data_IF_037098557814
#
_entry.id   IF_037098557814
#
_cell.length_a   1.000
_cell.length_b   1.000
_cell.length_c   1.000
_cell.angle_alpha   90.00
_cell.angle_beta   90.00
_cell.angle_gamma   90.00
#
_symmetry.space_group_name_H-M   'P 1'
#
loop_
_entity.id
_entity.type
_entity.pdbx_description
1 polymer ?
#
# COMPACT_ATOMS: atom_id res chain seq x y z
N UNK A 1 7.64 12.07 -64.01
CA UNK A 1 6.93 12.57 -62.93
C UNK A 1 8.51 12.21 -62.12
N UNK A 2 8.65 13.00 -61.05
CA UNK A 2 9.86 13.16 -60.31
C UNK A 2 10.24 12.04 -59.25
N UNK A 3 11.20 11.47 -59.66
CA UNK A 3 10.97 10.19 -58.60
C UNK A 3 12.20 10.68 -57.23
N UNK A 4 12.43 11.98 -57.22
CA UNK A 4 13.35 12.66 -56.36
C UNK A 4 12.46 12.42 -54.86
N UNK A 5 13.57 11.77 -54.27
CA UNK A 5 13.38 11.61 -52.69
C UNK A 5 13.09 13.15 -51.84
N UNK A 6 11.50 13.49 -51.68
CA UNK A 6 11.61 15.16 -51.27
C UNK A 6 12.43 15.07 -50.16
N UNK A 7 13.17 16.10 -49.61
CA UNK A 7 14.17 15.47 -48.67
C UNK A 7 14.15 16.98 -47.38
N UNK A 8 13.32 18.24 -47.82
CA UNK A 8 13.33 19.31 -47.37
C UNK A 8 12.89 19.31 -46.15
N UNK A 9 12.02 18.42 -45.75
CA UNK A 9 11.23 18.16 -44.14
C UNK A 9 12.24 17.76 -43.38
N UNK A 10 13.24 17.28 -43.79
CA UNK A 10 14.42 16.42 -42.50
C UNK A 10 15.46 17.74 -42.25
N UNK A 11 15.54 19.43 -43.02
CA UNK A 11 16.55 19.96 -42.57
C UNK A 11 15.58 21.10 -42.37
N UNK A 12 16.22 20.99 -40.47
CA UNK A 12 15.55 22.43 -39.41
C UNK A 12 15.34 23.62 -40.08
N UNK A 13 16.14 24.20 -40.98
CA UNK A 13 15.75 25.64 -41.59
C UNK A 13 15.03 25.58 -42.75
N UNK A 14 14.33 24.50 -43.72
CA UNK A 14 13.11 24.68 -44.55
C UNK A 14 12.13 25.07 -44.03
N UNK A 15 11.65 26.09 -44.18
CA UNK A 15 10.50 26.74 -43.87
C UNK A 15 9.57 26.91 -44.85
N UNK A 16 8.37 26.68 -44.73
CA UNK A 16 7.15 26.85 -45.75
C UNK A 16 5.83 26.19 -45.75
N UNK A 17 4.53 26.41 -45.68
CA UNK A 17 3.37 25.87 -45.59
C UNK A 17 3.08 24.30 -45.89
N UNK A 18 4.32 24.11 -46.97
CA UNK A 18 3.86 22.76 -47.47
C UNK A 18 4.95 21.47 -46.71
N UNK A 19 6.22 22.35 -46.97
CA UNK A 19 7.44 21.52 -46.06
C UNK A 19 6.86 21.33 -44.31
N UNK A 20 5.52 22.36 -43.76
CA UNK A 20 5.54 21.81 -42.92
C UNK A 20 4.25 20.75 -42.71
N UNK A 21 3.38 20.63 -43.70
CA UNK A 21 2.31 19.58 -44.16
C UNK A 21 3.22 18.16 -44.23
N UNK A 22 4.01 18.19 -44.52
CA UNK A 22 5.00 17.27 -45.15
C UNK A 22 5.17 16.72 -43.79
N UNK A 23 6.16 17.35 -42.91
CA UNK A 23 6.25 17.35 -41.88
C UNK A 23 5.51 16.92 -40.11
N UNK A 24 4.44 16.92 -40.67
CA UNK A 24 2.78 16.59 -39.70
C UNK A 24 2.47 15.31 -40.36
N UNK A 25 2.83 15.09 -41.40
CA UNK A 25 2.37 13.75 -42.12
C UNK A 25 3.01 12.80 -41.67
N UNK A 26 4.22 13.29 -41.92
CA UNK A 26 5.73 12.09 -41.56
C UNK A 26 5.70 12.00 -39.76
N UNK A 27 5.70 12.45 -39.34
CA UNK A 27 5.48 12.35 -37.67
C UNK A 27 4.19 11.60 -37.42
N UNK A 28 3.18 11.68 -37.94
CA UNK A 28 1.69 11.41 -37.81
C UNK A 28 2.07 9.87 -37.83
N UNK A 29 2.69 9.70 -39.07
CA UNK A 29 3.35 8.35 -39.45
C UNK A 29 4.26 7.37 -38.43
N UNK A 30 4.55 8.12 -38.04
CA UNK A 30 6.10 7.79 -36.43
C UNK A 30 5.82 7.85 -35.60
N UNK A 31 4.64 8.65 -35.19
CA UNK A 31 4.20 8.40 -33.77
C UNK A 31 2.97 7.34 -34.11
N UNK A 32 1.92 7.06 -34.91
CA UNK A 32 1.33 5.57 -35.18
C UNK A 32 2.19 4.66 -34.99
N UNK A 33 3.59 4.42 -35.52
CA UNK A 33 4.11 3.49 -35.60
C UNK A 33 4.62 3.20 -34.62
N UNK A 34 5.25 4.01 -33.67
CA UNK A 34 5.78 4.29 -32.00
C UNK A 34 4.18 3.53 -31.14
N UNK A 35 3.32 3.89 -31.21
CA UNK A 35 1.89 3.81 -30.63
C UNK A 35 1.92 2.13 -30.85
N UNK A 36 1.74 1.69 -32.11
CA UNK A 36 1.43 1.07 -32.65
C UNK A 36 2.48 -0.59 -32.44
N UNK A 37 3.66 -0.54 -32.44
CA UNK A 37 4.89 -1.54 -32.68
C UNK A 37 5.82 -1.13 -31.70
N UNK A 38 5.86 -0.41 -30.87
CA UNK A 38 6.93 0.21 -29.41
C UNK A 38 6.25 -0.32 -28.56
N UNK A 39 6.92 -0.54 -27.58
CA UNK A 39 6.69 -0.72 -26.09
C UNK A 39 7.31 0.35 -25.53
N UNK A 40 6.99 1.34 -24.82
CA UNK A 40 8.06 2.46 -23.88
C UNK A 40 8.21 1.28 -22.91
N UNK A 41 10.22 1.21 -22.67
CA UNK A 41 10.49 0.72 -21.82
C UNK A 41 11.27 2.15 -20.56
N UNK A 42 11.04 1.39 -19.07
CA UNK A 42 10.77 2.72 -18.36
C UNK A 42 12.28 2.15 -18.05
N UNK A 43 13.32 1.65 -17.99
CA UNK A 43 14.60 1.07 -17.55
C UNK A 43 15.46 0.95 -18.64
N UNK A 44 16.60 0.83 -18.42
CA UNK A 44 17.29 0.56 -19.61
C UNK A 44 18.10 -1.31 -19.58
N UNK A 45 17.47 -1.69 -18.51
CA UNK A 45 18.21 -3.34 -18.60
C UNK A 45 16.92 -4.12 -18.98
N UNK A 46 17.04 -5.01 -19.35
CA UNK A 46 15.81 -5.98 -19.98
C UNK A 46 15.63 -6.97 -18.62
N UNK A 47 16.54 -7.38 -18.17
CA UNK A 47 15.27 -7.83 -16.47
C UNK A 47 14.81 -6.39 -15.72
N UNK A 48 15.20 -5.11 -15.85
CA UNK A 48 13.96 -4.55 -15.09
C UNK A 48 13.28 -3.68 -15.90
N UNK A 49 13.05 -4.16 -17.52
CA UNK A 49 11.98 -3.88 -17.60
C UNK A 49 11.06 -4.92 -18.05
N UNK A 50 11.12 -6.43 -17.60
CA UNK A 50 10.40 -7.63 -17.40
C UNK A 50 9.64 -7.57 -16.34
N UNK A 51 11.10 -7.09 -15.07
CA UNK A 51 10.21 -6.91 -13.68
C UNK A 51 9.31 -5.76 -13.73
N UNK A 52 9.31 -4.39 -14.51
CA UNK A 52 8.16 -3.63 -14.50
C UNK A 52 7.19 -4.33 -15.07
N UNK A 53 6.84 -5.12 -16.54
CA UNK A 53 6.38 -5.69 -17.17
C UNK A 53 5.67 -6.82 -16.08
N UNK A 54 5.95 -7.35 -15.03
CA UNK A 54 5.30 -8.03 -14.45
C UNK A 54 4.59 -7.33 -13.48
N UNK A 55 5.41 -6.33 -12.97
CA UNK A 55 4.29 -5.35 -11.81
C UNK A 55 2.91 -4.43 -12.35
N UNK A 56 3.41 -4.41 -13.65
CA UNK A 56 2.01 -3.83 -14.47
C UNK A 56 1.28 -4.75 -14.65
N UNK A 57 1.51 -5.92 -15.01
CA UNK A 57 0.42 -6.88 -15.41
C UNK A 57 -0.47 -7.38 -14.35
N UNK A 58 0.31 -7.53 -13.15
CA UNK A 58 -0.10 -8.43 -11.91
C UNK A 58 -1.04 -7.60 -10.99
N UNK A 59 -0.39 -5.93 -11.31
CA UNK A 59 -0.94 -5.06 -10.39
C UNK A 59 -1.50 -3.74 -11.27
N UNK A 60 -1.16 -3.68 -12.07
CA UNK A 60 -1.29 -2.33 -12.85
C UNK A 60 -0.80 -1.06 -12.44
N UNK A 61 0.18 -1.46 -11.53
CA UNK A 61 1.27 -0.26 -11.13
C UNK A 61 1.81 0.18 -11.95
N UNK A 62 2.28 1.63 -12.24
CA UNK A 62 3.70 2.15 -13.36
C UNK A 62 4.15 2.81 -12.44
N UNK A 63 5.41 2.34 -12.93
CA UNK A 63 6.54 3.43 -12.43
C UNK A 63 6.61 5.15 -12.07
N UNK A 64 6.61 5.54 -11.03
CA UNK A 64 6.89 7.58 -11.26
C UNK A 64 8.20 7.69 -11.14
N UNK A 65 8.81 8.63 -11.35
CA UNK A 65 9.86 9.24 -11.72
C UNK A 65 10.35 10.60 -10.47
N UNK A 66 10.40 9.95 -9.21
CA UNK A 66 10.23 10.95 -7.60
C UNK A 66 11.76 12.23 -8.03
N UNK A 67 12.61 11.53 -8.68
CA UNK A 67 13.80 12.85 -8.98
C UNK A 67 13.99 13.59 -10.03
N UNK A 68 13.77 14.57 -9.87
CA UNK A 68 14.21 15.59 -11.46
C UNK A 68 15.41 15.50 -12.01
N UNK A 69 16.32 15.47 -11.18
CA UNK A 69 18.25 15.25 -11.71
C UNK A 69 18.52 13.35 -11.73
N UNK A 70 17.59 12.58 -11.41
CA UNK A 70 18.00 11.18 -12.02
C UNK A 70 16.93 10.71 -12.37
N UNK A 71 16.42 10.79 -13.63
CA UNK A 71 15.20 10.51 -14.36
C UNK A 71 15.04 9.22 -14.49
N UNK A 72 16.48 8.60 -14.88
CA UNK A 72 16.30 6.70 -15.12
C UNK A 72 15.57 5.82 -13.55
N UNK A 73 15.32 7.18 -12.12
CA UNK A 73 14.90 6.16 -10.87
C UNK A 73 13.59 6.31 -11.01
N UNK A 74 13.20 4.85 -11.32
CA UNK A 74 11.86 4.60 -11.01
C UNK A 74 10.82 3.83 -10.06
N UNK A 75 10.44 4.74 -8.95
CA UNK A 75 9.86 4.06 -8.28
C UNK A 75 8.79 3.52 -8.21
N UNK A 76 8.27 2.51 -7.31
CA UNK A 76 6.50 1.64 -7.65
C UNK A 76 5.73 1.99 -6.44
N UNK A 77 4.91 2.24 -6.31
CA UNK A 77 4.10 3.02 -5.01
C UNK A 77 2.84 1.90 -5.05
N UNK A 78 2.38 1.46 -3.90
CA UNK A 78 1.39 0.95 -3.33
C UNK A 78 0.14 2.29 -3.87
N UNK A 79 -0.81 2.23 -4.48
CA UNK A 79 -2.42 3.08 -4.88
C UNK A 79 -2.57 3.50 -3.95
N UNK A 80 -3.19 2.76 -2.60
CA UNK A 80 -3.85 2.81 -1.52
C UNK A 80 -3.40 4.22 -0.53
N UNK A 81 -1.93 3.99 -0.43
CA UNK A 81 -1.38 4.76 0.21
C UNK A 81 0.14 5.52 0.23
N UNK A 82 0.41 5.61 -1.52
CA UNK A 82 1.76 6.34 -1.95
C UNK A 82 2.89 6.01 -1.54
N UNK A 83 3.25 4.77 -0.62
CA UNK A 83 4.31 4.00 -0.04
C UNK A 83 5.06 3.51 -1.47
N UNK A 84 6.63 3.58 -1.22
CA UNK A 84 7.19 3.06 -2.21
C UNK A 84 7.20 1.76 -1.31
N UNK A 85 7.24 0.68 -2.38
CA UNK A 85 7.56 -1.07 -2.22
C UNK A 85 8.27 -1.22 -2.83
N UNK A 86 8.96 -0.57 -4.49
CA UNK A 86 10.25 -0.92 -4.69
C UNK A 86 10.67 0.89 -5.50
N UNK A 87 12.14 0.33 -5.85
CA UNK A 87 12.74 1.28 -6.67
C UNK A 87 13.91 1.31 -7.64
N UNK A 88 14.00 1.62 -8.66
CA UNK A 88 14.64 0.70 -9.47
C UNK A 88 15.63 2.16 -9.50
N UNK A 89 17.06 2.02 -9.66
CA UNK A 89 17.75 2.56 -9.82
C UNK A 89 19.36 2.48 -10.36
N UNK A 90 19.47 3.19 -11.53
CA UNK A 90 21.26 3.31 -12.33
C UNK A 90 22.06 4.03 -11.49
N UNK A 91 23.11 2.68 -10.60
CA UNK A 91 23.95 3.19 -10.08
C UNK A 91 25.35 2.25 -10.93
N UNK A 92 26.19 3.02 -10.55
CA UNK A 92 28.01 2.46 -10.56
C UNK A 92 28.05 1.39 -9.36
N UNK A 93 28.46 0.08 -9.93
CA UNK A 93 28.89 -1.02 -9.06
C UNK A 93 29.66 -0.87 -7.76
N UNK A 94 30.65 -0.29 -8.28
CA UNK A 94 31.85 -0.40 -7.02
C UNK A 94 30.71 0.52 -5.76
N UNK A 95 29.88 0.98 -6.13
CA UNK A 95 28.64 1.32 -4.96
C UNK A 95 27.82 0.78 -4.70
N UNK A 96 27.65 -0.49 -4.57
CA UNK A 96 27.03 -1.64 -4.30
C UNK A 96 27.80 -3.03 -3.86
N UNK A 97 28.92 -3.27 -4.36
CA UNK A 97 29.63 -4.51 -3.70
C UNK A 97 31.58 -4.17 -3.42
N UNK A 98 31.57 -3.20 -3.59
CA UNK A 98 32.90 -2.19 -3.15
C UNK A 98 34.15 -2.70 -4.05
N UNK A 99 33.64 -3.06 -4.86
CA UNK A 99 34.65 -3.93 -6.12
C UNK A 99 35.18 -2.44 -6.74
N UNK A 100 36.43 -2.30 -7.90
CA UNK A 100 36.96 -1.52 -8.13
C UNK A 100 36.07 -0.78 -9.56
N UNK A 101 35.09 -1.46 -10.23
CA UNK A 101 33.91 -1.99 -11.28
C UNK A 101 33.14 -0.47 -10.73
N UNK A 102 33.37 0.48 -12.21
CA UNK A 102 32.13 1.58 -12.40
C UNK A 102 31.41 1.63 -13.61
N UNK A 103 30.94 0.45 -13.74
CA UNK A 103 29.94 -0.21 -14.75
C UNK A 103 28.51 0.34 -14.00
N UNK A 104 27.41 0.73 -15.03
CA UNK A 104 26.26 1.16 -14.91
C UNK A 104 25.24 0.17 -15.03
N UNK A 105 25.00 -0.45 -13.47
CA UNK A 105 23.96 -1.53 -13.11
C UNK A 105 22.52 -0.99 -13.01
N UNK A 106 21.94 -1.42 -12.61
CA UNK A 106 20.36 -1.81 -12.82
C UNK A 106 20.11 -2.40 -10.85
N UNK A 107 19.74 -1.28 -10.25
CA UNK A 107 19.46 -2.49 -8.63
C UNK A 107 17.68 -2.25 -8.51
N UNK A 108 17.03 -2.89 -7.94
CA UNK A 108 15.49 -2.86 -6.96
C UNK A 108 16.20 -2.91 -5.69
N UNK A 109 15.72 -1.66 -5.20
CA UNK A 109 15.34 -1.72 -3.73
C UNK A 109 14.07 -2.24 -3.33
N UNK A 110 14.42 -3.44 -2.41
CA UNK A 110 13.16 -4.17 -1.59
C UNK A 110 12.58 -4.09 -0.31
N UNK A 111 11.80 -4.06 0.34
CA UNK A 111 11.53 -3.66 1.39
C UNK A 111 11.02 -5.03 1.87
N UNK A 112 11.95 -5.77 2.95
CA UNK A 112 11.53 -7.07 3.51
C UNK A 112 11.67 -7.20 5.03
N UNK A 113 10.97 -8.26 5.74
CA UNK A 113 11.14 -8.80 7.05
C UNK A 113 12.62 -8.79 7.60
N UNK A 114 12.71 -8.26 8.37
CA UNK A 114 13.67 -7.64 9.50
C UNK A 114 14.73 -9.16 9.71
N UNK A 115 13.43 -10.45 9.90
CA UNK A 115 14.24 -11.99 10.27
C UNK A 115 14.56 -12.62 8.96
N UNK A 116 14.34 -12.07 7.52
CA UNK A 116 14.71 -12.69 6.35
C UNK A 116 16.34 -12.24 5.50
N UNK A 117 16.57 -10.72 6.42
CA UNK A 117 17.89 -9.76 6.01
C UNK A 117 19.21 -10.87 6.21
N UNK A 118 19.32 -11.58 7.15
CA UNK A 118 20.66 -12.44 7.01
C UNK A 118 20.60 -13.60 5.64
N UNK A 119 19.26 -14.00 5.13
CA UNK A 119 19.46 -14.93 4.92
C UNK A 119 19.41 -14.44 3.51
N UNK A 120 18.56 -13.54 3.01
CA UNK A 120 18.51 -13.01 1.76
C UNK A 120 20.04 -12.42 0.92
N UNK A 121 20.66 -11.60 2.07
CA UNK A 121 22.30 -11.26 1.93
C UNK A 121 23.59 -12.02 2.06
N UNK A 122 22.65 -13.50 1.96
CA UNK A 122 23.92 -14.87 1.77
C UNK A 122 23.54 -15.30 0.24
N UNK A 123 22.47 -14.51 -0.19
CA UNK A 123 22.42 -14.75 -1.95
C UNK A 123 23.23 -14.10 -2.75
N UNK A 124 23.59 -14.91 -4.08
CA UNK A 124 24.53 -13.91 -4.76
C UNK A 124 23.19 -12.81 -5.35
N UNK A 125 23.97 -12.08 -5.55
CA UNK A 125 22.97 -10.66 -6.44
C UNK A 125 22.57 -10.09 -5.65
N UNK A 126 21.71 -10.17 -3.84
CA UNK A 126 21.76 -9.31 -3.30
C UNK A 126 22.46 -8.47 -2.32
N UNK A 127 22.83 -7.58 -1.97
CA UNK A 127 23.16 -6.80 -1.36
C UNK A 127 22.92 -5.60 0.17
N UNK A 128 23.45 -5.52 1.05
CA UNK A 128 22.76 -4.29 1.84
C UNK A 128 22.04 -2.59 1.09
N UNK A 129 21.13 -2.20 1.47
CA UNK A 129 20.38 -1.69 0.41
C UNK A 129 21.45 -0.67 0.65
N UNK A 130 21.00 0.43 -0.77
CA UNK A 130 21.45 1.61 -1.35
C UNK A 130 20.70 2.72 -1.17
N UNK A 131 20.59 3.74 -0.52
CA UNK A 131 20.30 4.72 -0.14
C UNK A 131 18.80 4.37 0.93
N UNK A 132 18.58 2.95 1.04
CA UNK A 132 17.62 2.71 2.10
C UNK A 132 18.25 2.24 3.06
N UNK A 133 16.98 2.22 4.31
CA UNK A 133 17.27 1.61 5.30
C UNK A 133 18.07 0.28 5.25
N UNK A 134 18.93 -0.40 6.02
CA UNK A 134 19.79 -1.26 5.56
C UNK A 134 18.95 -2.48 6.48
N UNK A 135 18.06 -2.15 7.71
CA UNK A 135 16.88 -2.82 8.63
C UNK A 135 16.00 -2.65 8.39
N UNK A 136 15.28 -2.95 6.94
CA UNK A 136 14.18 -2.77 6.35
C UNK A 136 14.06 -3.24 4.83
N UNK A 137 15.29 -3.33 4.29
CA UNK A 137 15.63 -3.03 2.60
C UNK A 137 16.44 -3.72 1.89
N UNK A 138 16.48 -4.25 0.94
CA UNK A 138 17.71 -4.87 0.77
C UNK A 138 17.63 -4.38 -0.69
N UNK A 139 19.09 -4.24 -1.62
CA UNK A 139 18.88 -4.52 -2.77
C UNK A 139 19.70 -5.43 -3.93
N UNK A 140 18.35 -5.53 -4.70
CA UNK A 140 18.70 -6.72 -5.38
C UNK A 140 19.71 -6.19 -6.93
N UNK A 141 20.61 -6.68 -7.53
CA UNK A 141 20.36 -6.68 -8.93
C UNK A 141 20.12 -6.98 -9.77
N UNK A 142 19.84 -6.23 -10.51
CA UNK A 142 19.00 -6.83 -12.37
C UNK A 142 20.55 -6.85 -13.63
N UNK A 143 20.85 -8.19 -13.06
CA UNK A 143 21.89 -8.62 -13.53
C UNK A 143 22.14 -10.38 -14.34
N UNK A 144 20.43 -10.88 -14.31
CA UNK A 144 19.97 -11.91 -14.82
C UNK A 144 20.85 -12.52 -13.21
N UNK A 145 21.65 -12.33 -11.91
CA UNK A 145 21.92 -13.41 -10.93
C UNK A 145 21.02 -14.03 -10.19
N UNK A 146 20.15 -13.03 -10.39
CA UNK A 146 18.54 -13.56 -9.45
C UNK A 146 17.50 -13.67 -10.44
N UNK A 147 16.99 -15.04 -10.49
CA UNK A 147 15.51 -15.07 -11.43
C UNK A 147 14.25 -14.30 -11.41
N UNK A 148 13.93 -13.81 -12.41
CA UNK A 148 12.73 -12.73 -12.02
C UNK A 148 11.77 -13.48 -11.35
N UNK A 149 11.74 -14.80 -11.40
CA UNK A 149 10.51 -15.38 -10.43
C UNK A 149 10.84 -14.76 -8.89
N UNK A 150 12.09 -15.36 -8.71
CA UNK A 150 12.60 -14.85 -6.67
C UNK A 150 12.41 -13.25 -6.99
N UNK A 151 12.55 -12.45 -7.95
CA UNK A 151 12.63 -10.89 -7.71
C UNK A 151 11.21 -11.08 -7.59
N UNK A 152 10.12 -11.25 -8.57
CA UNK A 152 9.30 -11.09 -8.08
C UNK A 152 7.84 -11.29 -6.70
N UNK A 153 8.47 -12.65 -6.43
CA UNK A 153 8.31 -13.16 -4.98
C UNK A 153 8.81 -12.26 -3.75
N UNK A 154 10.10 -11.44 -3.85
CA UNK A 154 10.26 -10.19 -2.83
C UNK A 154 9.31 -9.10 -3.13
N UNK A 155 9.04 -8.77 -4.49
CA UNK A 155 8.34 -7.31 -4.62
C UNK A 155 6.75 -8.27 -4.33
N UNK A 156 6.28 -8.85 -4.20
CA UNK A 156 5.08 -9.40 -3.56
C UNK A 156 5.07 -9.04 -2.45
N UNK A 157 5.81 -9.93 -1.27
CA UNK A 157 6.02 -9.23 -0.21
C UNK A 157 6.09 -8.16 0.17
N UNK A 158 7.09 -7.21 -0.29
CA UNK A 158 7.74 -5.75 -0.10
C UNK A 158 5.78 -5.00 -0.14
N UNK A 159 5.82 -5.24 -1.72
CA UNK A 159 4.09 -4.41 -1.77
C UNK A 159 3.28 -4.86 -0.82
N UNK A 160 3.22 -6.08 -0.26
CA UNK A 160 2.65 -6.44 0.98
C UNK A 160 2.71 -6.04 2.30
N UNK A 161 4.07 -5.46 2.28
CA UNK A 161 4.42 -5.00 3.65
C UNK A 161 4.20 -3.38 3.75
N UNK A 162 4.33 -2.96 2.75
CA UNK A 162 4.06 -1.10 2.58
C UNK A 162 2.22 -1.03 2.57
N UNK A 163 1.32 -1.85 2.29
CA UNK A 163 0.20 -2.03 2.03
C UNK A 163 -0.62 -1.69 2.85
N UNK A 164 -1.99 -0.98 2.46
CA UNK A 164 -2.72 -0.32 3.97
C UNK A 164 -3.13 -1.57 5.12
N UNK A 165 -2.23 -1.26 6.12
CA UNK A 165 -2.76 -2.08 7.56
C UNK A 165 -4.00 -1.71 7.96
N UNK A 166 -4.97 -0.61 7.44
CA UNK A 166 -6.20 -0.44 7.69
C UNK A 166 -6.83 -0.28 6.49
N UNK A 167 -8.19 -0.89 6.11
CA UNK A 167 -9.20 -0.61 5.20
C UNK A 167 -10.01 0.65 5.86
N UNK A 168 -10.14 1.29 4.42
CA UNK A 168 -11.26 2.77 4.41
C UNK A 168 -11.76 2.55 3.18
N UNK A 169 -12.99 2.20 3.70
CA UNK A 169 -14.03 1.83 2.36
C UNK A 169 -14.46 3.00 1.26
N UNK A 170 -14.52 2.44 0.27
CA UNK A 170 -14.48 3.72 -1.38
C UNK A 170 -16.34 3.97 -1.07
N UNK A 171 -16.86 2.56 -0.61
CA UNK A 171 -18.50 2.88 -0.82
C UNK A 171 -18.29 1.98 0.66
N UNK A 172 -19.52 2.53 1.76
CA UNK A 172 -19.74 2.05 2.60
C UNK A 172 -18.84 1.96 4.08
N UNK A 173 -19.38 1.29 5.07
CA UNK A 173 -19.24 2.09 6.21
C UNK A 173 -17.58 1.68 6.44
N UNK A 174 -16.63 2.48 7.32
CA UNK A 174 -15.42 2.29 7.75
C UNK A 174 -15.58 1.15 8.82
N UNK A 175 -14.40 0.62 9.29
CA UNK A 175 -14.66 -0.84 10.18
C UNK A 175 -13.72 -0.05 11.44
N UNK A 176 -13.89 -0.43 12.61
CA UNK A 176 -13.00 0.06 13.45
C UNK A 176 -12.91 -0.53 14.70
N UNK A 177 -11.50 -0.47 15.76
CA UNK A 177 -11.38 -1.21 16.62
C UNK A 177 -11.10 -0.29 17.94
N UNK A 178 -12.15 -0.27 18.80
CA UNK A 178 -11.68 0.59 20.38
C UNK A 178 -11.30 -0.86 21.17
N UNK A 179 -10.62 -0.15 22.60
CA UNK A 179 -10.56 -0.22 23.38
C UNK A 179 -11.25 -0.07 24.62
N UNK A 180 -11.49 -1.48 25.50
CA UNK A 180 -12.76 -1.18 26.54
C UNK A 180 -11.95 -1.75 27.56
N UNK A 181 -11.78 -1.18 28.80
CA UNK A 181 -10.89 -1.41 30.02
C UNK A 181 -12.12 -2.13 30.76
N UNK A 182 -12.08 -2.92 31.24
CA UNK A 182 -13.26 -3.38 32.65
C UNK A 182 -12.57 -3.15 34.03
N UNK A 183 -12.19 -2.23 33.91
CA UNK A 183 -11.80 -2.01 35.42
C UNK A 183 -11.92 -0.67 35.32
N UNK A 184 -12.30 0.22 34.22
CA UNK A 184 -12.72 1.57 34.43
C UNK A 184 -13.86 1.83 33.51
N UNK A 185 -14.17 0.53 33.17
CA UNK A 185 -15.62 0.80 32.90
C UNK A 185 -16.22 -0.76 32.36
N UNK A 186 -17.16 -1.53 32.96
CA UNK A 186 -17.79 -2.55 32.70
C UNK A 186 -18.64 -2.64 31.48
N UNK A 187 -18.31 -2.56 30.79
CA UNK A 187 -19.02 -3.11 29.30
C UNK A 187 -19.94 -4.23 29.06
N UNK A 188 -20.01 -5.45 29.60
CA UNK A 188 -20.57 -6.51 30.13
C UNK A 188 -21.59 -6.38 30.76
N UNK A 189 -21.76 -5.93 31.57
CA UNK A 189 -22.85 -5.38 32.23
C UNK A 189 -23.94 -4.37 31.32
N UNK A 190 -22.84 -3.33 30.80
CA UNK A 190 -23.91 -1.99 29.97
C UNK A 190 -24.34 -2.91 28.93
N UNK A 191 -23.75 -3.91 28.10
CA UNK A 191 -24.24 -4.63 27.49
C UNK A 191 -25.55 -5.83 27.56
N UNK A 192 -25.32 -6.07 28.65
CA UNK A 192 -26.93 -6.95 29.24
C UNK A 192 -28.06 -6.21 29.17
N UNK A 193 -27.91 -4.97 29.98
CA UNK A 193 -28.80 -4.08 30.35
C UNK A 193 -29.15 -3.28 28.71
N UNK A 194 -28.30 -3.00 27.93
CA UNK A 194 -28.73 -1.79 26.79
C UNK A 194 -28.63 -2.64 25.68
N UNK A 195 -29.18 -2.11 24.80
CA UNK A 195 -28.67 -2.49 23.19
C UNK A 195 -27.76 -1.49 22.82
N UNK A 196 -28.27 -0.46 23.63
CA UNK A 196 -27.75 0.76 22.90
C UNK A 196 -26.87 1.79 24.18
N UNK A 197 -25.75 1.80 23.52
CA UNK A 197 -24.00 2.44 24.68
C UNK A 197 -23.56 3.95 24.56
N UNK A 198 -23.58 5.26 25.01
CA UNK A 198 -22.70 6.02 25.04
C UNK A 198 -21.24 5.68 24.88
N UNK A 199 -20.49 5.96 24.38
CA UNK A 199 -18.90 5.82 24.01
C UNK A 199 -17.81 7.13 23.56
N UNK A 200 -17.68 7.33 24.53
CA UNK A 200 -16.32 8.79 24.25
C UNK A 200 -15.93 8.64 22.71
N UNK A 201 -16.41 10.19 22.20
CA UNK A 201 -16.18 10.21 20.71
C UNK A 201 -14.44 10.68 20.52
N UNK A 202 -13.74 9.28 20.04
CA UNK A 202 -12.38 9.62 19.62
C UNK A 202 -12.27 10.13 18.02
N UNK A 203 -11.83 10.59 17.25
CA UNK A 203 -11.13 10.06 15.46
C UNK A 203 -12.48 10.96 14.96
N UNK A 204 -12.27 10.41 13.69
CA UNK A 204 -12.72 10.69 12.55
C UNK A 204 -14.19 9.56 12.13
N UNK A 205 -14.62 8.60 13.35
CA UNK A 205 -15.59 7.80 13.45
C UNK A 205 -17.24 8.45 12.91
N UNK A 206 -17.75 8.45 11.87
CA UNK A 206 -19.02 8.55 11.36
C UNK A 206 -20.15 7.71 11.82
N UNK A 207 -21.36 8.02 11.33
CA UNK A 207 -22.69 7.32 11.61
C UNK A 207 -22.52 6.59 10.42
N UNK A 208 -23.02 5.35 10.71
CA UNK A 208 -23.27 4.23 9.97
C UNK A 208 -21.68 3.22 9.53
N UNK A 209 -20.75 3.92 10.52
CA UNK A 209 -19.51 3.03 10.53
C UNK A 209 -19.74 1.88 11.63
N UNK A 210 -18.62 0.83 10.98
CA UNK A 210 -18.52 -0.42 12.59
C UNK A 210 -18.16 -0.20 13.30
N UNK A 211 -17.74 -0.54 15.05
CA UNK A 211 -16.96 -0.63 15.93
C UNK A 211 -16.91 -1.64 16.38
N UNK A 212 -15.89 -2.63 16.34
CA UNK A 212 -15.84 -3.51 17.24
C UNK A 212 -14.95 -2.81 18.53
N UNK A 213 -15.34 -3.74 19.47
CA UNK A 213 -15.02 -3.37 21.12
C UNK A 213 -13.76 -4.68 21.40
N UNK A 214 -12.70 -4.28 21.75
CA UNK A 214 -11.55 -5.06 22.32
C UNK A 214 -11.30 -4.92 23.43
N UNK A 215 -11.91 -5.84 24.27
CA UNK A 215 -12.13 -5.85 25.85
C UNK A 215 -10.12 -6.18 26.29
N UNK A 216 -9.70 -5.32 26.97
CA UNK A 216 -8.61 -5.50 27.70
C UNK A 216 -8.13 -6.08 28.46
N UNK A 217 -6.79 -6.19 29.06
CA UNK A 217 -6.92 -7.56 30.05
C UNK A 217 -7.97 -7.45 31.24
N UNK A 218 -8.35 -8.57 31.58
CA UNK A 218 -7.99 -10.24 31.44
C UNK A 218 -8.62 -10.64 30.25
N UNK A 219 -9.24 -9.74 29.30
CA UNK A 219 -9.94 -10.79 27.81
C UNK A 219 -9.31 -10.52 26.62
N UNK A 220 -8.81 -9.71 26.68
CA UNK A 220 -7.91 -9.34 25.61
C UNK A 220 -8.28 -9.90 23.96
N UNK A 221 -9.23 -10.09 23.98
CA UNK A 221 -10.20 -10.06 22.84
C UNK A 221 -11.48 -8.85 22.42
N UNK A 222 -11.64 -9.19 20.96
CA UNK A 222 -12.88 -8.40 20.03
C UNK A 222 -13.86 -9.43 20.81
N UNK A 223 -15.08 -8.51 21.47
CA UNK A 223 -16.05 -9.10 21.96
C UNK A 223 -17.41 -8.77 21.06
N UNK A 224 -17.80 -7.68 21.04
CA UNK A 224 -18.37 -6.53 20.71
C UNK A 224 -18.60 -6.21 19.42
N UNK A 225 -19.36 -6.01 18.48
CA UNK A 225 -19.17 -5.54 17.01
C UNK A 225 -20.66 -4.63 17.48
N UNK A 226 -20.41 -3.58 17.25
CA UNK A 226 -21.97 -2.49 17.05
C UNK A 226 -21.66 -1.82 15.35
N UNK A 227 -23.06 -1.15 15.57
CA UNK A 227 -23.29 0.02 14.59
C UNK A 227 -22.92 1.48 15.30
N UNK A 228 -22.72 2.11 14.82
CA UNK A 228 -22.54 3.94 15.02
C UNK A 228 -23.62 4.03 14.33
N UNK A 229 -24.69 5.10 15.48
CA UNK A 229 -26.12 5.55 15.01
C UNK A 229 -25.52 6.77 15.35
N UNK A 230 -25.09 7.35 16.02
CA UNK A 230 -24.75 8.92 15.75
C UNK A 230 -23.78 9.22 16.51
N UNK A 231 -23.15 10.08 15.45
CA UNK A 231 -21.45 10.43 16.03
C UNK A 231 -21.20 12.18 16.38
N UNK A 232 -20.50 12.55 16.96
CA UNK A 232 -20.23 14.25 17.56
C UNK A 232 -21.11 14.86 18.50
N UNK A 233 -22.12 14.05 19.09
CA UNK A 233 -23.31 14.96 20.46
C UNK A 233 -22.73 14.94 20.83
N UNK A 234 -23.63 16.16 21.64
CA UNK A 234 -23.33 16.74 22.91
C UNK A 234 -23.48 15.59 24.04
N UNK A 235 -22.72 15.58 25.33
CA UNK A 235 -22.89 14.54 26.27
C UNK A 235 -23.84 15.22 26.77
N UNK A 236 -24.97 14.63 26.74
CA UNK A 236 -26.16 15.62 27.47
C UNK A 236 -26.65 14.37 28.53
N UNK A 237 -26.32 12.96 28.40
CA UNK A 237 -26.71 12.20 29.50
C UNK A 237 -25.84 11.81 30.72
N UNK A 238 -26.41 12.04 32.02
CA UNK A 238 -25.48 11.44 33.15
C UNK A 238 -24.73 10.41 33.17
N UNK A 239 -23.24 10.45 33.07
CA UNK A 239 -22.69 9.10 32.72
C UNK A 239 -21.59 9.41 33.50
N UNK A 240 -20.33 8.43 33.39
CA UNK A 240 -18.84 8.46 33.87
C UNK A 240 -18.08 9.15 32.97
N UNK A 241 -18.76 9.86 31.80
CA UNK A 241 -18.15 10.34 31.14
C UNK A 241 -18.01 12.24 30.91
N UNK A 242 -16.98 12.61 30.83
CA UNK A 242 -16.90 14.19 31.42
C UNK A 242 -18.08 15.09 30.40
N UNK A 243 -19.00 15.75 30.99
CA UNK A 243 -19.85 16.67 30.18
C UNK A 243 -19.26 17.38 28.58
N UNK A 244 -18.21 18.16 29.16
CA UNK A 244 -17.21 18.51 28.07
C UNK A 244 -16.88 17.80 26.32
N UNK A 245 -16.74 16.32 26.95
CA UNK A 245 -16.07 15.80 25.75
C UNK A 245 -17.90 15.45 24.94
N UNK A 246 -17.56 15.15 23.42
CA UNK A 246 -18.43 14.78 22.56
C UNK A 246 -18.21 12.96 22.93
N UNK A 247 -19.85 12.24 22.66
CA UNK A 247 -20.00 11.10 22.62
C UNK A 247 -20.28 10.52 21.03
N UNK A 248 -19.99 9.42 20.79
CA UNK A 248 -21.07 8.57 19.90
C UNK A 248 -21.85 7.58 20.51
N UNK A 249 -23.04 7.07 19.87
CA UNK A 249 -23.97 6.29 20.09
C UNK A 249 -23.92 4.95 19.73
N UNK A 250 -23.72 3.99 19.49
CA UNK A 250 -23.33 2.94 19.22
C UNK A 250 -24.21 1.64 19.35
N UNK A 251 -24.85 0.83 18.71
CA UNK A 251 -25.36 -0.50 18.75
C UNK A 251 -25.25 -1.40 18.97
N UNK A 252 -25.45 -2.21 20.11
CA UNK A 252 -24.57 -4.06 19.38
C UNK A 252 -25.38 -4.50 18.81
N UNK A 253 -24.95 -5.30 17.67
CA UNK A 253 -25.19 -5.66 16.34
C UNK A 253 -24.86 -7.43 16.83
N UNK A 254 -23.37 -7.15 17.51
CA UNK A 254 -23.46 -9.09 17.47
C UNK A 254 -22.24 -9.07 18.94
N UNK A 255 -22.49 -9.86 19.31
CA UNK A 255 -21.10 -10.64 20.74
C UNK A 255 -20.74 -11.74 19.81
N UNK A 256 -19.36 -11.78 20.25
CA UNK A 256 -18.48 -12.64 20.02
C UNK A 256 -17.81 -13.58 20.98
N UNK A 257 -17.00 -14.97 20.81
CA UNK A 257 -16.68 -15.54 22.13
C UNK A 257 -15.09 -15.05 22.01
N UNK A 258 -14.40 -14.84 23.24
CA UNK A 258 -13.49 -14.71 23.17
C UNK A 258 -12.68 -15.43 22.48
N UNK A 259 -12.82 -16.47 22.16
CA UNK A 259 -11.57 -17.72 21.00
C UNK A 259 -11.68 -17.09 19.94
N UNK A 260 -12.62 -15.98 19.83
CA UNK A 260 -12.68 -15.82 17.72
C UNK A 260 -11.82 -14.89 17.53
N UNK A 261 -11.19 -13.89 18.04
CA UNK A 261 -10.60 -12.84 17.74
C UNK A 261 -9.54 -12.25 18.92
N UNK A 262 -8.96 -13.32 19.48
CA UNK A 262 -8.26 -12.85 20.58
C UNK A 262 -6.57 -12.28 19.96
N UNK A 263 -6.24 -11.33 20.83
CA UNK A 263 -5.21 -10.67 20.66
C UNK A 263 -3.74 -11.52 19.54
N UNK A 264 -3.42 -12.44 19.98
CA UNK A 264 -2.82 -13.35 19.11
C UNK A 264 -3.03 -13.41 17.83
N UNK A 265 -4.52 -13.57 17.23
CA UNK A 265 -4.83 -13.65 15.87
C UNK A 265 -5.44 -12.65 15.75
N UNK A 266 -5.46 -11.43 16.30
CA UNK A 266 -5.82 -10.27 15.68
C UNK A 266 -4.00 -9.54 15.25
N UNK A 267 -3.33 -9.45 15.85
CA UNK A 267 -1.66 -10.30 15.08
C UNK A 267 -1.39 -10.42 14.05
N UNK A 268 -2.30 -11.10 14.07
CA UNK A 268 -1.49 -12.11 12.56
C UNK A 268 -2.85 -11.41 11.43
N UNK A 269 -3.59 -11.13 11.99
CA UNK A 269 -4.00 -10.30 10.84
C UNK A 269 -4.28 -8.56 10.26
N UNK A 270 -3.19 -8.47 10.89
CA UNK A 270 -2.32 -6.96 10.91
C UNK A 270 -2.81 -6.12 12.22
N UNK A 271 -3.58 -6.30 13.02
CA UNK A 271 -4.11 -5.62 13.96
C UNK A 271 -3.34 -5.39 15.09
N UNK A 272 -1.96 -4.61 15.07
CA UNK A 272 -1.19 -4.29 16.40
C UNK A 272 -1.94 -3.96 17.63
N UNK A 273 -1.56 -3.40 18.88
CA UNK A 273 -1.47 -3.12 20.07
C UNK A 273 -3.12 -2.11 20.05
N UNK A 274 -4.31 -2.47 20.57
CA UNK A 274 -5.15 -1.71 20.79
C UNK A 274 -5.11 -0.47 21.47
N UNK A 275 -4.40 0.83 21.51
CA UNK A 275 -4.40 1.73 22.49
C UNK A 275 -5.74 3.12 22.52
N UNK A 276 -6.37 2.71 21.16
CA UNK A 276 -7.49 4.19 20.69
C UNK A 276 -8.10 3.16 19.69
N UNK A 277 -9.01 4.00 19.15
CA UNK A 277 -9.36 3.83 17.77
C UNK A 277 -8.92 3.79 17.07
N UNK A 278 -9.10 2.61 16.08
CA UNK A 278 -8.16 2.62 14.63
C UNK A 278 -8.71 1.84 13.68
N UNK A 279 -8.79 2.10 12.72
CA UNK A 279 -9.22 1.00 11.23
C UNK A 279 -8.80 -0.38 11.28
N UNK A 280 -9.54 -1.43 11.11
CA UNK A 280 -9.51 -2.66 10.69
C UNK A 280 -9.02 -3.20 9.53
N UNK A 281 -8.19 -3.76 9.72
CA UNK A 281 -7.42 -4.63 8.57
C UNK A 281 -8.76 -5.32 7.51
N UNK A 282 -8.99 -5.37 6.12
CA UNK A 282 -10.04 -6.14 5.34
C UNK A 282 -9.46 -7.58 6.06
N UNK A 283 -8.50 -8.27 5.90
CA UNK A 283 -8.70 -9.76 6.39
C UNK A 283 -9.62 -9.56 7.92
N UNK A 284 -9.43 -8.60 8.97
CA UNK A 284 -10.11 -8.70 9.55
C UNK A 284 -11.70 -8.54 9.62
N UNK A 285 -11.98 -7.75 9.00
CA UNK A 285 -13.19 -7.07 8.17
C UNK A 285 -14.26 -8.22 7.86
N UNK A 286 -13.18 -9.31 6.93
CA UNK A 286 -13.82 -10.71 6.48
C UNK A 286 -14.45 -11.44 7.82
N UNK A 287 -13.31 -11.83 8.15
CA UNK A 287 -13.43 -12.32 9.74
C UNK A 287 -14.48 -12.15 10.32
N UNK A 288 -15.10 -10.53 10.63
CA UNK A 288 -16.27 -10.03 11.50
C UNK A 288 -17.63 -10.05 10.75
N UNK A 289 -17.47 -10.26 9.18
CA UNK A 289 -18.42 -9.78 8.23
C UNK A 289 -18.98 -11.47 8.65
N UNK A 290 -17.96 -12.72 8.44
CA UNK A 290 -18.43 -13.75 8.52
C UNK A 290 -19.17 -14.30 10.06
N UNK A 291 -18.31 -13.86 10.48
CA UNK A 291 -18.89 -13.94 12.02
C UNK A 291 -20.32 -13.33 12.69
N UNK A 292 -20.70 -12.44 11.99
CA UNK A 292 -21.57 -11.34 11.91
C UNK A 292 -22.83 -11.72 11.14
N UNK A 293 -22.50 -12.08 10.01
CA UNK A 293 -23.55 -12.55 8.55
C UNK A 293 -23.81 -13.97 8.77
N UNK A 294 -23.03 -14.88 9.30
CA UNK A 294 -23.98 -16.55 9.94
C UNK A 294 -24.42 -16.17 11.70
N UNK A 295 -24.69 -14.93 11.77
CA UNK A 295 -25.90 -15.00 13.19
C UNK A 295 -26.99 -14.25 12.63
N UNK A 296 -27.28 -13.95 11.32
CA UNK A 296 -28.86 -13.73 11.29
C UNK A 296 -29.78 -14.71 10.06
#
# INVERSE_FOLDING_TARGET
>A
EMEEVYTAHLVTAAAGAFVGQVREAYQSILARVEEDCCVALPFSKDQSNRIAQLIKEQWGDLPDYPFDKLPTYGAFRHPSNNKWYALVSQIPRDKLDGSADQELVEIVNLKVDVREIAELLSQSGIYPAYHMSKKTWVSVLLDETVEDQAIFALLEKSRHQVGPKSYKAEQGPDYWVIPANPKVYDIDTEFAENKIVYWPQKSTIQAGDIVAIYVTAPVQAIRYVCRVLGANLENRVESDIPTEKKVMQVEKIAQLSDTVLPRERMLDLGVKAVRGPRRLTKELIDVLRSEVINNY
#
